data_IF_932240258009
#
_entry.id   IF_932240258009
#
_cell.length_a   1.000
_cell.length_b   1.000
_cell.length_c   1.000
_cell.angle_alpha   90.00
_cell.angle_beta   90.00
_cell.angle_gamma   90.00
#
_symmetry.space_group_name_H-M   'P 1'
#
loop_
_entity.id
_entity.type
_entity.pdbx_description
1 polymer ?
#
# COMPACT_ATOMS: atom_id res chain seq x y z
N UNK A 1 -0.39 16.10 -18.76
CA UNK A 1 1.39 15.88 -18.34
C UNK A 1 1.53 15.58 -19.99
N UNK A 2 2.96 16.06 -20.19
CA UNK A 2 3.70 15.68 -21.14
C UNK A 2 3.79 15.01 -21.90
N UNK A 3 3.79 14.01 -21.02
CA UNK A 3 4.24 11.76 -21.41
C UNK A 3 5.67 11.83 -21.17
N UNK A 4 6.46 12.53 -20.44
CA UNK A 4 7.99 13.01 -20.11
C UNK A 4 8.33 11.72 -18.89
N UNK A 5 7.26 11.74 -18.40
CA UNK A 5 7.42 10.80 -16.90
C UNK A 5 7.34 9.22 -17.31
N UNK A 6 7.40 8.72 -17.06
CA UNK A 6 6.83 6.71 -17.67
C UNK A 6 6.60 6.23 -16.21
N UNK A 7 5.40 5.24 -16.57
CA UNK A 7 4.64 4.99 -15.28
C UNK A 7 5.40 4.24 -14.41
N UNK A 8 6.72 4.01 -14.60
CA UNK A 8 7.79 3.27 -13.91
C UNK A 8 8.78 3.81 -13.00
N UNK A 9 8.60 5.58 -13.31
CA UNK A 9 8.66 6.21 -12.52
C UNK A 9 8.41 7.04 -11.48
N UNK A 10 7.08 6.41 -11.39
CA UNK A 10 6.04 6.28 -9.72
C UNK A 10 6.41 5.29 -8.61
N UNK A 11 6.70 5.66 -7.74
CA UNK A 11 6.41 4.89 -6.68
C UNK A 11 5.51 5.25 -5.39
N UNK A 12 4.60 4.79 -5.15
CA UNK A 12 3.62 5.31 -4.00
C UNK A 12 3.21 4.05 -3.16
N UNK A 13 2.89 4.15 -1.85
CA UNK A 13 1.68 2.88 -0.98
C UNK A 13 0.52 3.43 -2.39
N UNK A 14 0.77 2.71 -3.25
CA UNK A 14 -0.41 2.00 -3.87
C UNK A 14 -1.61 2.73 -4.31
N UNK A 15 -2.35 2.14 -5.32
CA UNK A 15 -3.38 2.48 -6.49
C UNK A 15 -4.51 1.88 -5.97
N UNK A 16 -5.82 2.34 -5.92
CA UNK A 16 -6.49 1.52 -6.67
C UNK A 16 -7.23 1.99 -7.96
N UNK A 17 -6.88 0.54 -8.66
CA UNK A 17 -7.38 0.64 -10.26
C UNK A 17 -6.22 1.82 -11.09
N UNK A 18 -5.18 0.65 -11.92
CA UNK A 18 -4.52 1.82 -12.64
C UNK A 18 -4.74 1.46 -14.04
N UNK A 19 -6.07 1.15 -14.28
CA UNK A 19 -6.90 0.63 -15.50
C UNK A 19 -7.96 0.11 -15.45
N UNK A 20 -9.42 0.70 -14.47
CA UNK A 20 -10.78 -0.07 -15.16
C UNK A 20 -11.51 0.81 -15.96
N UNK A 21 -10.87 0.48 -17.23
CA UNK A 21 -11.67 0.50 -18.28
C UNK A 21 -13.05 -0.08 -18.60
N UNK A 22 -14.08 0.28 -17.49
CA UNK A 22 -15.50 -0.19 -17.22
C UNK A 22 -16.08 0.03 -16.16
N UNK A 23 -16.71 1.22 -16.54
CA UNK A 23 -17.64 2.15 -15.81
C UNK A 23 -16.84 2.70 -14.63
N UNK A 24 -16.26 4.27 -15.30
CA UNK A 24 -16.40 5.56 -14.65
C UNK A 24 -15.03 5.99 -13.81
N UNK A 25 -14.40 5.72 -14.51
CA UNK A 25 -13.41 7.47 -14.68
C UNK A 25 -12.84 7.81 -13.34
N UNK A 26 -11.77 7.20 -12.76
CA UNK A 26 -10.55 7.84 -12.56
C UNK A 26 -9.19 7.87 -12.86
N UNK A 27 -8.81 8.65 -13.86
CA UNK A 27 -7.88 8.81 -14.26
C UNK A 27 -6.62 10.08 -13.17
N UNK A 28 -6.54 8.79 -12.30
CA UNK A 28 -5.79 9.62 -11.17
C UNK A 28 -5.30 8.90 -10.11
N UNK A 29 -4.05 9.22 -9.39
CA UNK A 29 -3.65 8.23 -8.07
C UNK A 29 -4.11 8.68 -7.15
N UNK A 30 -4.51 7.33 -6.64
CA UNK A 30 -5.00 7.21 -5.26
C UNK A 30 -4.39 6.65 -3.93
N UNK A 31 -4.31 6.90 -3.04
CA UNK A 31 -3.68 6.04 -2.29
C UNK A 31 -4.71 5.35 -1.12
N UNK A 32 -4.01 4.14 -1.03
CA UNK A 32 -5.46 3.18 -0.17
C UNK A 32 -6.22 3.50 0.89
N UNK A 33 -7.33 3.49 1.02
CA UNK A 33 -8.28 4.82 2.22
C UNK A 33 -8.37 3.63 2.79
N UNK A 34 -7.55 4.03 4.14
CA UNK A 34 -7.12 3.33 5.43
C UNK A 34 -7.38 4.32 6.43
N UNK A 35 -7.88 3.83 7.88
CA UNK A 35 -8.29 4.87 8.68
C UNK A 35 -6.76 4.66 10.48
N UNK A 36 -6.66 5.64 10.18
CA UNK A 36 -5.65 5.17 11.72
C UNK A 36 -4.18 6.41 11.45
N UNK A 37 -4.07 6.95 13.10
CA UNK A 37 -2.99 8.06 13.13
C UNK A 37 -1.54 7.53 12.44
N UNK A 38 -1.33 6.58 12.37
CA UNK A 38 -0.10 6.08 12.33
C UNK A 38 0.23 5.95 10.20
N UNK A 39 -1.01 6.01 9.60
CA UNK A 39 -1.00 6.15 8.25
C UNK A 39 -0.65 7.40 7.38
N UNK A 40 0.28 7.83 6.82
CA UNK A 40 1.21 8.26 5.85
C UNK A 40 0.61 7.91 4.82
N UNK A 41 -0.30 9.27 3.85
CA UNK A 41 -0.71 9.10 2.30
C UNK A 41 0.56 9.46 1.85
N UNK A 42 1.79 9.06 0.73
CA UNK A 42 2.66 9.51 -0.24
C UNK A 42 2.11 9.01 -1.56
N UNK A 43 3.21 9.78 -1.95
CA UNK A 43 3.36 9.41 -3.20
C UNK A 43 4.96 10.17 -4.19
N UNK A 44 5.75 8.71 -4.26
CA UNK A 44 6.94 9.27 -5.01
C UNK A 44 7.40 9.29 -6.48
N UNK A 45 8.26 10.02 -6.83
CA UNK A 45 8.83 10.25 -7.92
C UNK A 45 9.86 10.37 -8.51
N UNK A 46 10.47 9.27 -9.25
CA UNK A 46 11.84 9.21 -9.45
C UNK A 46 12.14 10.42 -11.19
N UNK A 47 12.64 11.51 -11.22
CA UNK A 47 12.82 12.42 -12.66
C UNK A 47 14.11 11.65 -13.27
N UNK A 48 14.72 10.56 -12.91
CA UNK A 48 15.58 9.76 -13.17
C UNK A 48 17.08 11.09 -13.51
N UNK A 49 16.93 11.87 -13.01
CA UNK A 49 18.39 13.13 -13.37
C UNK A 49 17.61 14.34 -11.85
N UNK A 50 19.23 14.44 -11.15
CA UNK A 50 18.82 15.64 -10.82
C UNK A 50 18.20 16.57 -10.88
N UNK A 51 16.81 17.12 -10.70
CA UNK A 51 16.05 18.37 -10.99
C UNK A 51 15.83 19.39 -9.46
N UNK A 52 15.52 20.51 -10.04
CA UNK A 52 15.46 21.55 -9.18
C UNK A 52 13.95 22.02 -9.46
N UNK A 53 13.68 21.13 -7.97
CA UNK A 53 11.94 21.77 -8.39
C UNK A 53 11.78 23.17 -7.79
N UNK A 54 10.42 23.78 -7.98
CA UNK A 54 9.80 24.87 -8.01
C UNK A 54 8.86 25.20 -8.04
N UNK A 55 7.94 24.54 -8.56
CA UNK A 55 5.90 24.74 -8.38
C UNK A 55 5.81 23.29 -8.78
N UNK A 56 4.55 23.37 -8.13
CA UNK A 56 3.68 21.99 -8.46
C UNK A 56 2.58 22.16 -8.82
N UNK A 57 1.62 22.16 -9.37
CA UNK A 57 0.45 21.67 -9.98
C UNK A 57 -0.35 20.62 -9.54
N UNK A 58 -1.34 20.82 -8.98
CA UNK A 58 -2.64 19.93 -8.97
C UNK A 58 -3.64 19.90 -9.59
N UNK A 59 -4.19 19.11 -10.36
CA UNK A 59 -5.55 19.13 -10.54
C UNK A 59 -6.65 18.13 -9.96
N UNK A 60 -7.68 19.11 -9.56
CA UNK A 60 -9.08 18.63 -8.59
C UNK A 60 -9.74 17.17 -10.14
N UNK A 61 -10.27 15.87 -9.19
CA UNK A 61 -10.23 15.42 -10.04
C UNK A 61 -12.19 15.05 -9.51
N UNK A 62 -12.84 15.02 -10.59
CA UNK A 62 -14.47 14.49 -10.26
C UNK A 62 -14.17 13.47 -9.30
N UNK A 63 -15.77 13.02 -8.48
CA UNK A 63 -16.09 12.70 -7.11
C UNK A 63 -14.67 12.01 -6.50
N UNK A 64 -13.33 12.67 -6.08
CA UNK A 64 -12.30 12.37 -5.41
C UNK A 64 -12.31 13.83 -4.21
N UNK A 65 -11.42 13.24 -2.94
CA UNK A 65 -11.62 13.97 -2.25
C UNK A 65 -10.07 14.67 -2.73
N UNK A 66 -9.82 16.10 -2.53
CA UNK A 66 -8.87 17.09 -3.00
C UNK A 66 -7.71 17.12 -2.10
N UNK A 67 -6.30 17.04 -2.11
CA UNK A 67 -5.59 17.24 -1.34
C UNK A 67 -5.55 19.21 -1.36
N UNK A 68 -5.51 19.35 -0.11
CA UNK A 68 -5.55 20.46 0.65
C UNK A 68 -4.15 20.95 1.05
N UNK A 69 -3.50 20.16 2.23
CA UNK A 69 -2.58 20.03 2.05
C UNK A 69 -1.39 18.71 2.03
N UNK A 70 -0.09 20.06 2.26
CA UNK A 70 0.97 18.46 1.95
C UNK A 70 2.25 19.28 2.58
N UNK A 71 3.41 18.05 2.73
CA UNK A 71 4.69 18.28 2.89
C UNK A 71 5.52 17.66 1.92
N UNK A 72 6.71 18.05 1.75
CA UNK A 72 7.56 17.83 0.68
C UNK A 72 8.75 17.27 1.63
N UNK A 73 9.06 15.94 0.51
CA UNK A 73 10.40 15.17 0.73
C UNK A 73 11.60 14.72 -0.13
N UNK A 74 12.56 15.36 -0.49
CA UNK A 74 13.45 14.24 -1.55
C UNK A 74 14.53 13.42 -0.84
N UNK A 75 15.00 12.86 -1.91
CA UNK A 75 15.82 12.36 -2.05
C UNK A 75 16.82 12.28 -2.94
N UNK A 76 18.43 12.13 -2.95
CA UNK A 76 19.19 11.91 -4.29
C UNK A 76 19.91 10.27 -4.49
N UNK A 77 18.95 8.97 -3.47
CA UNK A 77 19.37 7.69 -3.77
C UNK A 77 17.69 6.95 -3.73
N UNK A 78 16.75 7.90 -3.10
CA UNK A 78 15.67 6.96 -3.60
C UNK A 78 15.64 6.03 -2.06
N UNK A 79 16.85 5.79 -0.96
CA UNK A 79 16.57 5.03 0.14
C UNK A 79 16.18 5.91 1.28
N UNK A 80 16.51 7.04 1.64
CA UNK A 80 16.67 8.03 2.59
C UNK A 80 15.76 9.43 2.13
N UNK A 81 15.15 9.81 2.91
CA UNK A 81 14.05 11.02 2.37
C UNK A 81 14.55 12.27 3.05
N UNK A 82 14.81 13.12 3.04
CA UNK A 82 14.83 14.50 3.72
C UNK A 82 13.73 15.20 3.88
N UNK A 83 13.37 15.85 4.51
CA UNK A 83 12.36 17.45 4.49
C UNK A 83 12.69 18.41 3.65
N UNK A 84 11.76 19.11 2.49
CA UNK A 84 12.51 20.13 2.09
C UNK A 84 12.54 21.48 2.57
N UNK A 85 11.51 21.76 3.16
CA UNK A 85 11.37 22.37 4.32
C UNK A 85 10.44 21.80 5.52
N UNK A 86 10.47 22.41 6.40
CA UNK A 86 9.54 22.47 7.95
C UNK A 86 8.00 22.66 8.01
N UNK A 87 7.79 23.91 6.27
CA UNK A 87 6.31 23.86 6.19
C UNK A 87 5.87 22.74 5.69
N UNK A 88 4.31 22.87 6.10
CA UNK A 88 3.33 22.39 5.37
C UNK A 88 2.82 23.02 4.48
N UNK A 89 2.57 22.98 3.05
CA UNK A 89 2.30 23.86 2.16
C UNK A 89 0.75 23.56 1.16
N UNK A 90 -0.02 25.08 1.64
CA UNK A 90 -1.62 24.41 1.24
C UNK A 90 -1.48 25.07 -0.33
N UNK A 91 -2.44 24.51 -0.70
CA UNK A 91 -3.25 24.09 -2.34
C UNK A 91 -4.08 25.34 -1.90
N UNK A 92 -3.64 26.36 -3.13
CA UNK A 92 -4.28 27.37 -3.16
C UNK A 92 -5.26 27.00 -4.48
N UNK A 93 -6.57 27.73 -4.16
CA UNK A 93 -7.73 27.70 -4.82
C UNK A 93 -7.24 27.26 -6.55
N UNK A 94 -6.22 27.80 -7.05
CA UNK A 94 -5.84 27.74 -8.27
C UNK A 94 -5.06 26.82 -8.75
N UNK A 95 -4.85 25.25 -7.56
CA UNK A 95 -4.04 24.77 -7.32
C UNK A 95 -2.69 24.55 -8.06
N UNK A 96 -1.65 25.66 -8.19
CA UNK A 96 -0.88 25.73 -8.54
C UNK A 96 0.08 26.28 -6.90
N UNK A 97 1.03 25.69 -6.90
CA UNK A 97 1.47 25.60 -5.61
C UNK A 97 3.20 26.00 -6.15
N UNK A 98 3.45 27.19 -6.06
CA UNK A 98 4.66 28.46 -5.87
C UNK A 98 5.85 27.92 -4.69
N UNK A 99 6.81 27.15 -5.27
CA UNK A 99 7.56 26.58 -3.55
C UNK A 99 8.16 27.75 -3.37
N UNK A 100 7.88 28.00 -1.65
CA UNK A 100 8.86 29.22 -0.94
C UNK A 100 10.43 28.62 -1.38
N UNK A 101 10.69 29.48 -1.48
CA UNK A 101 12.68 29.56 -1.34
C UNK A 101 13.46 28.62 -0.77
N UNK A 102 12.89 28.55 0.04
CA UNK A 102 13.51 27.67 1.27
C UNK A 102 12.88 25.94 1.39
N UNK A 103 12.25 25.71 0.68
CA UNK A 103 10.86 24.53 0.52
C UNK A 103 11.69 24.03 -1.29
N UNK A 104 12.42 24.93 -2.03
CA UNK A 104 12.69 24.42 -3.15
C UNK A 104 13.96 23.24 -3.19
N UNK A 105 14.28 22.69 -3.94
CA UNK A 105 14.99 21.60 -3.45
C UNK A 105 15.91 20.72 -4.81
N UNK A 106 16.64 20.34 -5.17
CA UNK A 106 17.31 19.46 -5.74
C UNK A 106 17.66 18.16 -5.86
N UNK A 107 16.83 17.54 -6.51
CA UNK A 107 16.80 16.05 -6.04
C UNK A 107 16.75 15.37 -7.44
N UNK A 108 16.89 13.64 -7.43
CA UNK A 108 16.31 12.99 -8.23
C UNK A 108 15.01 12.26 -8.00
N UNK A 109 14.98 11.97 -6.72
CA UNK A 109 13.64 11.60 -6.46
C UNK A 109 12.56 12.84 -5.34
N UNK A 110 11.58 13.27 -5.71
CA UNK A 110 10.73 13.78 -5.08
C UNK A 110 9.70 12.96 -4.22
N UNK A 111 9.04 13.12 -3.14
CA UNK A 111 7.86 12.47 -2.39
C UNK A 111 6.62 13.56 -1.57
N UNK A 112 6.04 13.90 -1.67
CA UNK A 112 4.94 14.33 -1.45
C UNK A 112 4.04 13.37 -0.49
N UNK A 113 3.60 14.41 0.89
CA UNK A 113 3.24 13.70 1.93
C UNK A 113 1.74 14.02 2.46
N UNK A 114 0.84 13.49 1.66
CA UNK A 114 -0.70 14.28 2.23
C UNK A 114 -1.06 14.43 3.53
N UNK A 115 -1.07 15.62 4.02
CA UNK A 115 -1.26 15.80 5.22
C UNK A 115 -3.14 16.27 5.43
N UNK A 116 -3.51 16.77 4.74
CA UNK A 116 -4.90 17.23 4.78
C UNK A 116 -5.42 17.29 3.11
N UNK A 117 -6.60 16.23 3.15
CA UNK A 117 -7.80 16.56 2.44
C UNK A 117 -9.29 16.75 2.67
N UNK A 118 -10.08 17.32 1.48
CA UNK A 118 -10.78 17.83 1.43
C UNK A 118 -12.35 16.80 1.97
N UNK A 119 -13.35 17.25 2.22
CA UNK A 119 -14.43 15.87 2.86
C UNK A 119 -14.28 15.22 3.75
N UNK A 120 -14.68 14.35 4.17
CA UNK A 120 -14.23 13.68 4.75
C UNK A 120 -13.77 11.85 4.81
N UNK A 121 -13.21 11.70 5.47
CA UNK A 121 -12.91 10.16 5.80
C UNK A 121 -13.43 9.24 5.64
N UNK A 122 -13.13 8.08 4.14
CA UNK A 122 -13.80 7.14 3.40
C UNK A 122 -15.21 7.62 2.76
N UNK A 123 -15.20 9.03 2.83
CA UNK A 123 -16.67 9.50 1.68
C UNK A 123 -16.34 9.33 0.47
N UNK A 124 -14.75 9.30 0.19
CA UNK A 124 -14.86 9.17 -1.37
C UNK A 124 -12.79 9.21 -1.93
N UNK A 125 -12.00 8.48 -2.38
CA UNK A 125 -10.63 7.83 -2.49
C UNK A 125 -10.04 10.14 -2.47
N UNK A 126 -8.83 9.62 -1.76
CA UNK A 126 -8.13 11.15 -2.18
C UNK A 126 -7.69 10.72 -3.93
N UNK A 127 -7.91 11.79 -4.44
CA UNK A 127 -7.41 11.79 -6.08
C UNK A 127 -6.18 12.67 -6.24
N UNK A 128 -5.27 12.44 -6.63
CA UNK A 128 -4.20 13.19 -7.47
C UNK A 128 -4.07 13.10 -8.92
N UNK A 129 -3.83 14.31 -9.36
CA UNK A 129 -3.57 13.92 -10.97
C UNK A 129 -2.33 15.39 -10.42
N UNK A 130 -1.25 15.29 -10.77
CA UNK A 130 -0.40 16.61 -10.79
C UNK A 130 0.97 16.30 -11.42
N UNK A 131 1.29 18.01 -11.50
CA UNK A 131 2.63 18.17 -12.52
C UNK A 131 3.77 19.14 -11.45
N UNK A 132 5.40 18.40 -11.92
CA UNK A 132 6.23 19.11 -11.37
C UNK A 132 6.87 20.03 -11.92
N UNK A 133 7.38 21.43 -11.71
CA UNK A 133 7.87 22.29 -12.48
C UNK A 133 9.28 22.45 -11.94
N UNK A 134 10.29 22.19 -12.87
CA UNK A 134 11.71 22.54 -12.58
C UNK A 134 12.47 22.49 -13.91
N UNK A 135 13.77 22.42 -13.41
CA UNK A 135 14.76 22.13 -14.38
C UNK A 135 15.51 21.19 -14.00
N UNK A 136 15.94 20.00 -15.11
CA UNK A 136 17.43 19.25 -14.90
C UNK A 136 18.68 19.91 -14.63
N UNK A 137 19.53 19.29 -13.64
CA UNK A 137 20.75 20.06 -13.52
C UNK A 137 21.78 19.31 -13.66
N UNK A 138 21.26 18.24 -13.95
CA UNK A 138 22.15 17.35 -14.73
C UNK A 138 21.96 16.49 -16.67
N UNK A 139 22.72 16.42 -16.94
CA UNK A 139 22.58 16.11 -18.44
C UNK A 139 22.61 14.59 -18.65
N UNK A 140 22.89 13.85 -17.68
CA UNK A 140 22.54 12.53 -18.10
C UNK A 140 21.74 11.82 -17.54
N UNK A 141 20.69 11.11 -18.48
CA UNK A 141 19.47 10.25 -17.63
C UNK A 141 19.99 8.93 -16.60
N UNK A 142 18.90 8.96 -15.61
CA UNK A 142 19.63 7.75 -14.56
C UNK A 142 18.53 6.60 -15.69
N UNK A 143 19.13 5.08 -15.55
CA UNK A 143 18.03 4.33 -15.73
C UNK A 143 16.68 3.84 -14.81
N UNK A 144 15.68 4.02 -15.04
CA UNK A 144 14.57 3.91 -13.95
C UNK A 144 15.19 2.42 -13.33
N UNK A 145 14.65 2.32 -11.97
CA UNK A 145 15.44 1.26 -10.94
C UNK A 145 14.07 0.35 -11.25
N UNK A 146 14.59 -0.71 -11.91
CA UNK A 146 13.26 -1.92 -12.36
C UNK A 146 12.53 -2.77 -10.92
N UNK A 147 13.40 -2.43 -9.73
CA UNK A 147 13.00 -3.09 -8.58
C UNK A 147 12.08 -2.10 -8.03
N UNK A 148 12.28 -0.53 -7.71
CA UNK A 148 10.67 0.10 -7.30
C UNK A 148 9.53 -0.14 -8.12
N UNK A 149 8.93 -0.98 -7.73
CA UNK A 149 7.06 -1.22 -8.03
C UNK A 149 6.01 -1.13 -7.02
N UNK A 150 5.27 -0.50 -7.52
CA UNK A 150 4.16 0.31 -6.44
C UNK A 150 3.35 -1.02 -6.31
N UNK A 151 2.83 -1.41 -5.42
CA UNK A 151 2.24 -2.65 -4.17
C UNK A 151 0.95 -1.88 -4.92
N UNK A 152 -0.23 -2.74 -4.83
CA UNK A 152 -1.71 -2.73 -5.39
C UNK A 152 -2.41 -3.24 -4.64
N UNK A 153 -3.40 -2.62 -4.40
CA UNK A 153 -3.99 -2.98 -2.91
C UNK A 153 -5.08 -4.41 -3.14
N UNK A 154 -5.00 -4.03 -4.43
CA UNK A 154 -6.14 -5.70 -4.81
C UNK A 154 -5.56 -6.65 -5.06
N UNK A 155 -4.11 -6.83 -4.86
CA UNK A 155 -3.28 -8.02 -4.45
C UNK A 155 -2.90 -8.52 -3.27
N UNK A 156 -2.72 -10.15 -3.11
CA UNK A 156 -2.58 -10.57 -2.00
C UNK A 156 -0.75 -10.65 -1.71
N UNK A 157 -0.21 -9.93 -2.66
CA UNK A 157 1.41 -9.53 -2.28
C UNK A 157 1.77 -8.31 -1.72
N UNK A 158 2.18 -7.60 -1.00
CA UNK A 158 2.62 -6.55 -0.54
C UNK A 158 1.58 -5.88 0.07
N UNK A 159 0.28 -5.91 0.03
CA UNK A 159 -1.20 -5.14 0.62
C UNK A 159 -1.45 -6.99 1.74
N UNK A 160 -2.93 -5.98 2.59
CA UNK A 160 -3.72 -6.74 3.50
C UNK A 160 -4.27 -7.65 2.18
N UNK A 161 -4.29 -8.95 3.13
CA UNK A 161 -4.88 -10.21 2.83
C UNK A 161 -5.41 -11.02 4.10
N UNK A 162 -6.24 -11.69 3.50
CA UNK A 162 -6.93 -12.77 4.79
C UNK A 162 -6.68 -14.37 4.10
N UNK A 163 -6.76 -15.17 5.02
CA UNK A 163 -6.82 -16.92 4.79
C UNK A 163 -7.49 -17.30 6.20
N UNK A 164 -8.11 -18.59 5.81
CA UNK A 164 -8.74 -19.29 6.52
C UNK A 164 -8.52 -21.23 6.45
N UNK A 165 -7.45 -21.83 7.68
CA UNK A 165 -7.27 -23.00 7.85
C UNK A 165 -8.35 -23.85 8.19
N UNK A 166 -9.69 -24.00 7.31
CA UNK A 166 -10.71 -25.15 8.06
C UNK A 166 -10.62 -25.91 8.42
N UNK A 167 -8.90 -27.04 8.97
CA UNK A 167 -8.88 -28.13 9.18
C UNK A 167 -8.79 -27.78 10.72
N UNK A 168 -7.59 -27.05 11.18
CA UNK A 168 -7.61 -26.28 12.34
C UNK A 168 -8.17 -25.24 12.78
N UNK A 169 -9.14 -24.52 12.31
CA UNK A 169 -9.93 -23.67 12.94
C UNK A 169 -8.95 -21.75 13.17
N UNK A 170 -7.87 -21.90 12.31
CA UNK A 170 -6.80 -20.52 12.57
C UNK A 170 -7.40 -19.83 11.20
N UNK A 171 -7.62 -18.34 11.89
CA UNK A 171 -7.52 -17.41 10.84
C UNK A 171 -6.79 -16.89 10.74
N UNK A 172 -5.95 -16.41 9.56
CA UNK A 172 -4.62 -15.54 9.37
C UNK A 172 -5.38 -14.56 8.41
N UNK A 173 -4.19 -13.28 8.88
CA UNK A 173 -4.24 -12.14 7.92
C UNK A 173 -2.96 -11.46 7.96
N UNK A 174 -2.55 -10.84 7.04
CA UNK A 174 -1.60 -9.92 6.72
C UNK A 174 -2.07 -8.69 6.68
N UNK A 175 -1.06 -7.41 7.33
CA UNK A 175 -1.44 -6.38 6.59
C UNK A 175 -0.52 -5.35 7.11
N UNK A 176 -0.21 -4.20 6.09
CA UNK A 176 0.87 -3.33 5.80
C UNK A 176 0.81 -2.79 6.99
N UNK A 177 2.03 -2.30 7.87
CA UNK A 177 2.36 -1.57 8.81
C UNK A 177 3.43 -0.48 8.40
N UNK A 178 2.85 0.94 8.50
CA UNK A 178 3.07 1.95 7.88
C UNK A 178 4.80 2.17 8.49
N UNK A 179 4.53 2.54 9.90
CA UNK A 179 6.07 2.63 10.34
C UNK A 179 7.15 2.01 10.39
N UNK A 180 7.26 0.56 10.10
CA UNK A 180 7.98 -0.19 9.61
C UNK A 180 8.07 -0.60 7.87
N UNK A 181 6.92 0.11 7.58
CA UNK A 181 6.96 0.22 5.93
C UNK A 181 7.30 -1.46 5.12
N UNK A 182 6.75 -2.36 5.71
CA UNK A 182 6.64 -3.72 5.51
C UNK A 182 5.28 -4.76 5.55
N UNK A 183 4.82 -5.64 5.43
CA UNK A 183 3.96 -6.70 5.72
C UNK A 183 3.91 -7.10 7.27
N UNK A 184 3.04 -6.97 7.80
CA UNK A 184 2.91 -7.81 9.25
C UNK A 184 2.08 -8.86 9.17
N UNK A 185 2.25 -10.26 9.84
CA UNK A 185 1.09 -11.17 9.76
C UNK A 185 1.11 -11.91 11.09
N UNK A 186 -0.42 -11.89 11.14
CA UNK A 186 -0.74 -12.91 12.38
C UNK A 186 -1.91 -13.76 11.81
N UNK A 187 -1.81 -14.72 13.30
CA UNK A 187 -2.77 -15.68 13.01
C UNK A 187 -3.54 -15.63 14.63
N UNK A 188 -5.06 -16.28 14.56
CA UNK A 188 -5.92 -16.13 15.88
C UNK A 188 -6.80 -17.81 15.68
N UNK A 189 -7.05 -18.38 16.43
CA UNK A 189 -8.14 -19.61 16.48
C UNK A 189 -9.53 -18.82 17.21
N UNK A 190 -9.38 -17.70 17.76
CA UNK A 190 -10.55 -17.49 18.96
C UNK A 190 -10.86 -15.77 18.34
N UNK A 191 -10.10 -14.80 17.58
CA UNK A 191 -10.12 -13.26 17.70
C UNK A 191 -9.47 -12.56 19.27
N UNK A 192 -9.38 -13.59 19.97
CA UNK A 192 -8.80 -12.68 21.06
C UNK A 192 -7.73 -12.61 21.41
N UNK A 193 -6.34 -13.72 21.38
CA UNK A 193 -5.08 -13.97 20.91
C UNK A 193 -5.06 -13.92 19.88
N UNK A 194 -3.68 -12.79 19.52
CA UNK A 194 -3.01 -12.85 17.83
C UNK A 194 -2.03 -13.22 18.34
N UNK A 195 -1.23 -14.29 17.71
CA UNK A 195 0.04 -14.60 17.33
C UNK A 195 0.82 -13.70 16.18
N UNK A 196 1.67 -13.20 16.69
CA UNK A 196 2.56 -12.27 15.51
C UNK A 196 3.26 -13.30 15.29
N UNK A 197 3.51 -13.78 13.52
CA UNK A 197 3.76 -14.80 12.67
C UNK A 197 5.25 -14.35 12.51
N UNK A 198 6.22 -15.23 12.17
CA UNK A 198 7.86 -14.22 12.15
C UNK A 198 8.01 -13.60 11.13
N UNK A 199 8.47 -12.81 11.68
CA UNK A 199 9.31 -11.30 10.85
C UNK A 199 9.49 -11.55 9.23
N UNK A 200 10.33 -12.63 9.06
CA UNK A 200 10.63 -12.97 7.73
C UNK A 200 9.23 -13.32 6.83
N UNK A 201 8.28 -13.78 7.15
CA UNK A 201 6.85 -13.89 6.23
C UNK A 201 6.55 -12.85 5.61
N UNK A 202 6.52 -12.56 4.23
CA UNK A 202 5.84 -11.14 3.59
C UNK A 202 4.18 -11.61 3.19
N UNK A 203 4.32 -12.69 2.80
CA UNK A 203 2.96 -13.02 2.70
C UNK A 203 2.51 -14.33 2.72
N UNK A 204 1.04 -14.63 3.07
CA UNK A 204 0.63 -15.80 2.89
C UNK A 204 0.46 -16.61 1.16
N UNK A 205 0.46 -17.77 0.97
CA UNK A 205 0.69 -18.33 -0.20
C UNK A 205 -1.03 -18.54 -0.38
N UNK A 206 -1.53 -19.54 0.62
CA UNK A 206 -3.04 -20.82 0.88
C UNK A 206 -3.13 -21.39 1.63
N UNK A 207 -3.96 -22.12 1.77
CA UNK A 207 -4.54 -23.23 2.42
C UNK A 207 -4.57 -24.30 1.50
N UNK A 208 -3.97 -25.72 1.98
CA UNK A 208 -4.29 -26.87 1.37
C UNK A 208 -4.84 -27.48 2.37
N UNK A 209 -6.00 -28.15 1.87
CA UNK A 209 -6.98 -28.93 2.77
C UNK A 209 -6.24 -30.54 2.64
N UNK A 210 -5.55 -30.69 2.06
CA UNK A 210 -5.32 -32.23 1.68
C UNK A 210 -4.07 -32.97 2.60
N UNK A 211 -3.24 -31.81 2.94
CA UNK A 211 -2.12 -31.25 4.13
C UNK A 211 -2.46 -30.78 5.39
N UNK A 212 -3.36 -29.94 5.20
CA UNK A 212 -3.95 -29.53 6.32
C UNK A 212 -2.60 -28.34 7.17
N UNK A 213 -2.65 -27.46 5.70
CA UNK A 213 -1.15 -26.74 5.85
C UNK A 213 -1.72 -25.52 5.48
N UNK A 214 -0.97 -24.69 6.24
CA UNK A 214 -0.76 -22.93 5.94
C UNK A 214 0.46 -22.84 5.33
N UNK A 215 0.19 -22.16 3.77
CA UNK A 215 1.62 -21.98 3.41
C UNK A 215 1.80 -20.22 3.37
N UNK A 216 3.05 -20.04 3.38
CA UNK A 216 3.43 -18.39 3.21
C UNK A 216 5.00 -18.49 2.83
N UNK A 217 5.33 -17.15 1.98
CA UNK A 217 6.38 -17.10 1.14
C UNK A 217 7.24 -15.89 2.37
N UNK A 218 8.48 -15.98 2.25
CA UNK A 218 9.36 -14.73 2.78
C UNK A 218 9.28 -13.94 1.92
N UNK A 219 9.60 -12.31 2.59
CA UNK A 219 9.58 -11.09 2.16
C UNK A 219 10.42 -10.74 0.46
N UNK A 220 11.20 -11.80 0.50
CA UNK A 220 12.08 -11.90 -0.85
C UNK A 220 11.06 -13.06 -1.61
N UNK A 221 10.39 -13.23 -2.11
CA UNK A 221 9.87 -14.55 -2.55
C UNK A 221 10.71 -15.49 -3.03
N UNK A 222 11.97 -15.98 -1.33
CA UNK A 222 12.65 -17.19 -1.81
C UNK A 222 12.43 -18.18 -1.31
N UNK A 223 11.77 -18.41 -0.38
CA UNK A 223 11.30 -19.52 0.48
C UNK A 223 10.20 -19.61 1.18
N UNK A 224 9.36 -20.77 1.20
CA UNK A 224 8.40 -21.22 1.41
C UNK A 224 8.26 -21.87 2.42
N UNK A 225 7.54 -21.75 3.46
CA UNK A 225 6.99 -22.24 4.90
C UNK A 225 5.96 -22.59 4.90
N UNK A 226 5.48 -23.71 5.61
CA UNK A 226 4.19 -24.23 6.33
C UNK A 226 4.16 -24.18 7.80
N UNK A 227 3.21 -23.91 7.97
CA UNK A 227 2.24 -24.46 9.34
C UNK A 227 0.91 -25.03 9.76
N UNK A 228 0.65 -25.98 10.43
CA UNK A 228 -0.81 -26.64 11.08
C UNK A 228 -1.39 -25.67 11.96
N UNK A 229 -0.27 -24.89 13.08
CA UNK A 229 -0.53 -24.34 14.50
C UNK A 229 -0.90 -22.59 14.12
N UNK A 230 -0.13 -22.39 12.93
CA UNK A 230 -0.36 -20.59 12.85
C UNK A 230 1.01 -19.92 13.59
N UNK A 231 1.81 -20.82 14.43
CA UNK A 231 2.97 -20.39 15.52
C UNK A 231 4.09 -20.71 14.69
N UNK A 232 3.96 -22.21 14.69
CA UNK A 232 5.14 -22.72 14.39
C UNK A 232 5.58 -23.08 12.43
N UNK A 233 6.58 -22.91 12.62
CA UNK A 233 6.69 -22.60 10.41
C UNK A 233 7.96 -23.26 10.39
N UNK A 234 7.48 -24.41 9.33
CA UNK A 234 8.59 -25.19 8.67
C UNK A 234 9.11 -24.69 7.29
N UNK A 235 10.21 -24.83 6.63
CA UNK A 235 10.54 -24.73 5.48
C UNK A 235 10.43 -25.98 4.56
N UNK A 236 9.30 -25.66 3.59
CA UNK A 236 9.11 -26.72 2.24
C UNK A 236 10.08 -26.74 1.58
N UNK A 237 10.12 -28.20 1.04
CA UNK A 237 10.88 -28.51 -0.34
C UNK A 237 10.38 -27.93 -1.37
N UNK A 238 11.41 -27.41 -2.56
CA UNK A 238 11.17 -27.13 -3.67
C UNK A 238 10.14 -28.10 -4.83
N UNK A 239 10.00 -29.15 -4.15
CA UNK A 239 9.18 -29.66 -5.11
C UNK A 239 7.39 -29.89 -4.59
N UNK A 240 7.52 -29.78 -3.65
CA UNK A 240 6.20 -29.22 -2.37
C UNK A 240 5.92 -27.87 -3.06
N UNK A 241 6.67 -27.01 -2.41
CA UNK A 241 6.25 -25.38 -3.22
C UNK A 241 6.07 -24.97 -4.16
N UNK A 242 6.38 -26.16 -5.94
CA UNK A 242 6.28 -25.96 -6.63
C UNK A 242 4.70 -25.79 -7.35
N UNK A 243 4.21 -27.33 -6.57
CA UNK A 243 2.88 -27.79 -6.59
C UNK A 243 1.32 -26.67 -5.17
N UNK A 244 1.91 -26.43 -4.37
CA UNK A 244 1.04 -25.76 -3.62
C UNK A 244 0.41 -24.60 -4.48
N UNK A 245 0.52 -23.45 -5.21
CA UNK A 245 0.16 -22.54 -5.68
C UNK A 245 -1.27 -23.43 -6.67
N UNK A 246 -1.20 -24.37 -7.30
CA UNK A 246 -2.31 -24.90 -7.83
C UNK A 246 -3.35 -25.95 -6.95
N UNK A 247 -2.96 -26.02 -5.31
CA UNK A 247 -3.84 -26.96 -4.27
C UNK A 247 -4.11 -26.21 -3.14
N UNK A 248 -3.47 -25.14 -3.75
CA UNK A 248 -4.27 -24.23 -2.14
C UNK A 248 -4.94 -23.45 -2.28
N UNK A 249 -5.95 -23.19 -1.72
CA UNK A 249 -6.82 -22.04 -1.70
C UNK A 249 -6.05 -20.74 -0.91
N UNK A 250 -5.63 -20.02 -2.13
CA UNK A 250 -5.30 -18.41 -2.11
C UNK A 250 -5.77 -17.65 -0.72
N UNK A 251 -4.94 -16.69 -0.45
CA UNK A 251 -5.58 -15.69 0.27
C UNK A 251 -6.59 -14.91 -0.23
N UNK A 252 -7.61 -14.54 0.01
CA UNK A 252 -8.51 -13.28 -0.57
C UNK A 252 -7.84 -12.02 0.17
N UNK A 253 -7.41 -11.05 -0.94
CA UNK A 253 -6.91 -9.38 -0.81
C UNK A 253 -8.28 -9.00 -0.11
N UNK A 254 -7.99 -7.92 0.57
CA UNK A 254 -8.95 -6.61 0.90
C UNK A 254 -8.22 -5.24 0.56
N UNK A 255 -9.03 -5.29 -0.75
CA UNK A 255 -8.59 -3.85 -1.07
C UNK A 255 -8.69 -2.58 -0.12
N UNK A 256 -7.71 -1.69 -0.63
CA UNK A 256 -7.70 -0.18 -0.27
C UNK A 256 -8.77 0.59 -0.28
N UNK A 257 -10.02 0.54 -0.69
CA UNK A 257 -10.93 1.13 -1.01
C UNK A 257 -11.90 1.60 0.16
N UNK A 258 -13.12 2.90 -0.15
CA UNK A 258 -14.18 3.26 0.47
C UNK A 258 -14.76 2.75 0.72
N UNK A 259 -15.42 2.87 2.59
CA UNK A 259 -16.76 2.04 2.30
C UNK A 259 -17.72 1.80 1.68
N UNK A 260 -18.42 2.52 0.61
CA UNK A 260 -19.02 2.47 0.34
C UNK A 260 -18.85 0.63 -0.94
N UNK A 261 -17.71 1.29 -1.77
CA UNK A 261 -17.39 -0.11 -2.77
C UNK A 261 -16.77 -1.13 -2.34
N UNK A 262 -16.42 -0.93 -0.99
CA UNK A 262 -15.95 -2.56 -0.27
C UNK A 262 -17.24 -3.34 0.22
N UNK A 263 -17.07 -4.25 -0.77
CA UNK A 263 -18.17 -4.96 -0.45
C UNK A 263 -17.17 -6.16 0.84
N UNK A 264 -17.97 -6.92 1.57
CA UNK A 264 -17.20 -7.71 3.07
C UNK A 264 -16.97 -8.85 2.42
N UNK A 265 -15.63 -9.10 2.62
CA UNK A 265 -14.82 -10.75 2.29
C UNK A 265 -15.03 -11.96 3.21
N UNK A 266 -15.88 -12.53 3.26
CA UNK A 266 -16.01 -13.28 3.92
C UNK A 266 -15.06 -14.71 3.68
N UNK A 267 -14.74 -15.49 4.92
CA UNK A 267 -13.70 -16.24 4.81
C UNK A 267 -13.55 -17.23 6.04
N UNK A 268 -14.62 -18.35 5.87
CA UNK A 268 -14.76 -19.45 7.06
C UNK A 268 -15.61 -18.35 7.43
N UNK A 269 -15.56 -18.36 8.99
CA UNK A 269 -16.53 -17.89 10.10
C UNK A 269 -16.51 -16.64 10.11
N UNK A 270 -15.11 -15.93 9.41
CA UNK A 270 -14.65 -14.85 9.67
C UNK A 270 -15.13 -13.79 8.06
N UNK A 271 -15.44 -12.31 8.39
CA UNK A 271 -15.66 -11.16 7.39
C UNK A 271 -14.68 -10.33 7.58
N UNK A 272 -14.10 -9.84 6.85
CA UNK A 272 -13.26 -8.46 6.91
C UNK A 272 -13.57 -7.40 5.99
N UNK A 273 -13.73 -6.17 6.54
CA UNK A 273 -14.95 -5.15 5.89
C UNK A 273 -13.92 -3.56 5.62
N UNK A 274 -14.74 -2.64 5.51
CA UNK A 274 -13.52 -1.51 5.77
C UNK A 274 -12.89 -1.12 7.21
N UNK A 275 -13.97 -1.28 7.98
CA UNK A 275 -13.69 -1.06 9.69
C UNK A 275 -12.65 -2.00 9.97
N UNK A 276 -12.62 -3.80 10.01
CA UNK A 276 -11.33 -4.53 10.37
C UNK A 276 -12.08 -5.74 9.82
N UNK A 277 -11.85 -6.33 11.45
CA UNK A 277 -12.25 -8.02 10.40
C UNK A 277 -12.95 -8.26 12.22
N UNK A 278 -14.31 -8.76 11.66
CA UNK A 278 -15.27 -9.54 12.31
C UNK A 278 -15.83 -11.09 12.49
N UNK A 279 -16.38 -11.21 13.73
CA UNK A 279 -16.86 -12.61 13.66
C UNK A 279 -18.13 -12.84 14.23
N UNK A 280 -19.08 -13.23 14.03
CA UNK A 280 -20.44 -13.41 13.89
C UNK A 280 -21.08 -11.27 14.32
N UNK A 281 -20.76 -10.72 13.38
CA UNK A 281 -20.56 -9.15 12.94
C UNK A 281 -19.85 -8.73 14.53
N UNK A 282 -19.17 -8.96 15.47
CA UNK A 282 -18.16 -7.86 16.26
C UNK A 282 -16.99 -8.33 15.94
N UNK A 283 -16.09 -6.75 15.80
CA UNK A 283 -14.99 -6.60 15.81
C UNK A 283 -13.68 -7.62 16.54
N UNK A 284 -13.00 -8.39 15.79
CA UNK A 284 -11.84 -8.87 16.64
C UNK A 284 -10.58 -7.86 16.48
N UNK A 285 -10.72 -7.77 15.56
CA UNK A 285 -9.45 -6.46 15.01
C UNK A 285 -9.99 -5.39 14.03
N UNK A 286 -9.48 -4.27 14.38
CA UNK A 286 -10.12 -3.03 13.71
C UNK A 286 -8.66 -2.57 13.10
N UNK A 287 -8.79 -2.12 11.54
CA UNK A 287 -7.52 -1.48 10.82
C UNK A 287 -6.85 -0.20 11.80
N UNK A 288 -7.67 0.38 12.14
CA UNK A 288 -7.35 2.35 12.31
C UNK A 288 -6.59 2.24 14.30
N UNK A 289 -6.76 0.74 14.37
CA UNK A 289 -5.91 0.24 15.93
C UNK A 289 -5.08 -0.94 15.44
N UNK A 290 -5.13 -1.34 14.29
CA UNK A 290 -3.70 -2.48 14.47
C UNK A 290 -2.60 -2.17 14.37
N UNK A 291 -1.74 -3.07 15.09
CA UNK A 291 -0.30 -3.58 14.49
C UNK A 291 0.81 -2.25 14.45
N UNK A 292 0.13 -1.48 15.21
CA UNK A 292 0.92 -0.27 15.72
C UNK A 292 1.90 -0.59 16.92
#
# INVERSE_FOLDING_TARGET
>A
MSGEISKRQFASQDVGGEDNDADGDYICWSPAVRTGSSWEHYISIDFLKKTRVTRIQLETVAATRKVTKFKLQYSHSGQSFSNACPLELTVPANDIVDLPSDCRFEARYARMLITEASGAEGSAPIGVRFEWFGCPIETVDATCNPLLSTVMTDTASGWRHVAFDSANGIFYFCDFVPKKRNVGCYSTTDGIVWNAMPSYIGRLVGFDAATAKMYAMDKKERAMVSSIDGVNWAIVDSVTAASVPATATAPSPIPGMVEAQLSPITVGPWTADYTGISIGGTYKAKWSSCCS
#
